data_IF_773899112868
#
_entry.id   IF_773899112868
#
_cell.length_a   1.000
_cell.length_b   1.000
_cell.length_c   1.000
_cell.angle_alpha   90.00
_cell.angle_beta   90.00
_cell.angle_gamma   90.00
#
_symmetry.space_group_name_H-M   'P 1'
#
loop_
_entity.id
_entity.type
_entity.pdbx_description
1 polymer ?
#
# COMPACT_ATOMS: atom_id res chain seq x y z
N UNK A 1 73.90 -3.88 -46.01
CA UNK A 1 72.83 -2.86 -45.32
C UNK A 1 71.46 -3.04 -45.77
N UNK A 2 70.57 -3.39 -44.99
CA UNK A 2 69.40 -3.91 -44.55
C UNK A 2 68.68 -3.51 -42.84
N UNK A 3 68.24 -2.58 -42.70
CA UNK A 3 68.00 -1.89 -41.56
C UNK A 3 66.60 -2.53 -41.14
N UNK A 4 66.21 -3.99 -39.87
CA UNK A 4 65.17 -4.15 -39.60
C UNK A 4 64.82 -3.36 -38.57
N UNK A 5 63.56 -2.74 -38.96
CA UNK A 5 62.93 -1.75 -37.55
C UNK A 5 61.76 -2.96 -36.94
N UNK A 6 62.22 -2.74 -35.84
CA UNK A 6 61.26 -3.45 -35.24
C UNK A 6 60.09 -2.39 -34.20
N UNK A 7 59.04 -2.57 -34.84
CA UNK A 7 57.46 -2.05 -34.59
C UNK A 7 56.91 -2.54 -33.16
N UNK A 8 57.18 -2.03 -31.72
CA UNK A 8 56.70 -2.48 -30.98
C UNK A 8 55.31 -1.94 -31.11
N UNK A 9 54.15 -2.63 -31.32
CA UNK A 9 52.52 -2.42 -31.31
C UNK A 9 52.59 -2.62 -29.73
N UNK A 10 52.51 -1.45 -28.93
CA UNK A 10 51.70 -1.36 -27.76
C UNK A 10 50.28 -1.17 -27.61
N UNK A 11 49.39 -2.84 -27.81
CA UNK A 11 47.98 -2.71 -27.37
C UNK A 11 47.22 -2.36 -26.34
N UNK A 12 47.15 -1.13 -25.55
CA UNK A 12 46.20 -0.52 -24.73
C UNK A 12 45.11 -1.25 -25.16
N UNK A 13 44.66 -2.39 -24.37
CA UNK A 13 43.25 -2.75 -24.53
C UNK A 13 42.63 -1.97 -23.39
N UNK A 14 41.54 -1.07 -23.52
CA UNK A 14 40.92 -0.14 -22.52
C UNK A 14 39.47 -0.61 -22.99
N UNK A 15 39.41 -1.82 -21.46
CA UNK A 15 38.06 -2.09 -21.16
C UNK A 15 37.15 -1.07 -20.69
N UNK A 16 36.50 -0.76 -21.94
CA UNK A 16 34.92 0.21 -21.50
C UNK A 16 34.24 -0.53 -20.96
N UNK A 17 33.98 -0.65 -19.64
CA UNK A 17 32.58 -1.14 -18.69
C UNK A 17 31.54 -0.37 -18.88
N UNK A 18 30.30 -1.10 -19.67
CA UNK A 18 29.14 -0.72 -19.89
C UNK A 18 28.64 -0.48 -18.48
N UNK A 19 28.51 0.62 -18.16
CA UNK A 19 27.88 0.72 -16.88
C UNK A 19 26.19 0.73 -16.89
N UNK A 20 26.14 -0.28 -16.77
CA UNK A 20 24.84 -1.13 -16.80
C UNK A 20 23.98 -0.40 -15.49
N UNK A 21 23.06 1.18 -15.87
CA UNK A 21 22.40 1.50 -14.89
C UNK A 21 21.10 1.05 -15.10
N UNK A 22 20.51 0.11 -13.88
CA UNK A 22 19.43 -0.39 -13.86
C UNK A 22 18.52 0.50 -13.67
N UNK A 23 17.62 0.72 -14.69
CA UNK A 23 15.88 1.18 -14.37
C UNK A 23 15.46 0.72 -13.10
N UNK A 24 15.34 1.62 -11.87
CA UNK A 24 14.49 1.19 -10.74
C UNK A 24 13.23 0.69 -11.27
N UNK A 25 13.44 -0.67 -11.00
CA UNK A 25 11.87 -1.30 -10.95
C UNK A 25 11.22 -0.64 -10.57
N UNK A 26 9.57 -0.23 -10.98
CA UNK A 26 8.81 0.61 -10.05
C UNK A 26 8.29 -1.06 -9.37
N UNK A 27 8.40 -0.53 -8.16
CA UNK A 27 6.94 -1.41 -7.06
C UNK A 27 5.57 -0.86 -7.30
N UNK A 28 4.61 -0.80 -6.68
CA UNK A 28 3.53 0.30 -6.65
C UNK A 28 2.50 -0.41 -5.77
N UNK A 29 2.24 -0.32 -4.77
CA UNK A 29 0.68 -0.56 -3.93
C UNK A 29 0.49 0.38 -2.40
N UNK A 30 -0.45 -0.39 -2.32
CA UNK A 30 -0.52 0.63 -0.76
C UNK A 30 -1.50 -0.22 0.08
N UNK A 31 -2.05 0.38 1.56
CA UNK A 31 -3.12 -0.57 2.41
C UNK A 31 -4.33 0.09 2.23
N UNK A 32 -5.10 -0.97 1.47
CA UNK A 32 -6.66 -0.58 0.67
C UNK A 32 -7.65 -0.87 1.95
N UNK A 33 -7.65 -1.89 2.97
CA UNK A 33 -7.87 -2.11 4.47
C UNK A 33 -7.30 -2.58 5.80
N UNK A 34 -7.53 -1.55 7.02
CA UNK A 34 -8.00 -0.48 6.78
C UNK A 34 -7.88 0.53 6.14
N UNK A 35 -8.84 1.42 4.91
CA UNK A 35 -8.10 2.29 4.25
C UNK A 35 -7.29 3.57 4.63
N UNK A 36 -6.06 2.98 4.45
CA UNK A 36 -4.77 4.44 4.10
C UNK A 36 -4.90 5.42 3.63
N UNK A 37 -4.40 6.87 4.39
CA UNK A 37 -4.68 8.13 3.69
C UNK A 37 -4.68 8.32 2.38
N UNK A 38 -3.87 7.48 1.72
CA UNK A 38 -4.30 7.78 -0.13
C UNK A 38 -5.02 6.89 -0.29
N UNK A 39 -5.48 5.79 -0.09
CA UNK A 39 -7.03 5.07 -0.36
C UNK A 39 -8.20 5.74 0.14
N UNK A 40 -8.14 6.94 1.35
CA UNK A 40 -8.99 8.00 1.23
C UNK A 40 -8.81 8.99 0.14
N UNK A 41 -7.97 9.22 0.34
CA UNK A 41 -7.96 10.15 -1.32
C UNK A 41 -8.70 9.35 -2.08
N UNK A 42 -7.86 8.47 -2.56
CA UNK A 42 -8.84 8.08 -4.28
C UNK A 42 -9.98 7.61 -4.02
N UNK A 43 -10.65 7.30 -2.77
CA UNK A 43 -12.41 6.87 -2.42
C UNK A 43 -12.82 8.56 -2.35
N UNK A 44 -12.79 9.33 -2.65
CA UNK A 44 -12.63 10.59 -2.57
C UNK A 44 -13.59 11.09 -1.35
N UNK A 45 -13.24 10.37 -0.47
CA UNK A 45 -13.55 10.67 1.12
C UNK A 45 -12.82 11.69 2.07
N UNK A 46 -11.87 12.40 1.55
CA UNK A 46 -10.82 12.91 1.76
C UNK A 46 -10.77 13.93 0.52
N UNK A 47 -10.86 15.10 0.70
CA UNK A 47 -10.73 16.11 -0.53
C UNK A 47 -8.56 16.06 -1.00
N UNK A 48 -8.37 15.86 -2.07
CA UNK A 48 -7.28 15.66 -1.92
C UNK A 48 -6.87 16.17 -3.66
N UNK A 49 -5.43 16.26 -3.34
CA UNK A 49 -4.41 16.56 -4.99
C UNK A 49 -4.25 15.43 -5.77
N UNK A 50 -2.98 15.38 -5.81
CA UNK A 50 -2.04 14.37 -7.41
C UNK A 50 -2.92 13.03 -6.42
N UNK A 51 -2.57 12.66 -5.36
CA UNK A 51 -2.49 11.21 -4.70
C UNK A 51 -4.00 10.33 -4.80
N UNK A 52 -4.64 10.85 -4.95
CA UNK A 52 -5.79 10.37 -5.05
C UNK A 52 -6.62 9.77 -6.46
N UNK A 53 -5.18 9.75 -7.69
CA UNK A 53 -5.12 9.37 -8.94
C UNK A 53 -4.45 8.21 -8.86
N UNK A 54 -3.57 8.00 -7.92
CA UNK A 54 -2.22 7.07 -7.71
C UNK A 54 -1.93 6.86 -6.55
N UNK A 55 -2.90 6.15 -5.64
CA UNK A 55 -2.43 5.88 -4.15
C UNK A 55 -1.59 4.75 -4.23
N UNK A 56 -1.28 4.27 -5.15
CA UNK A 56 -0.37 2.80 -5.12
C UNK A 56 1.45 3.53 -5.12
N UNK A 57 1.32 5.04 -5.70
CA UNK A 57 2.65 5.38 -5.42
C UNK A 57 3.69 6.35 -4.47
N UNK A 58 3.04 5.97 -3.17
CA UNK A 58 3.67 6.60 -2.01
C UNK A 58 5.44 5.96 -1.79
N UNK A 59 6.14 6.25 -3.16
CA UNK A 59 7.71 5.49 -2.62
C UNK A 59 8.18 6.65 -2.28
N UNK A 60 9.41 6.37 -1.57
CA UNK A 60 10.72 7.22 -1.46
C UNK A 60 11.83 6.15 -0.41
N UNK A 61 12.99 6.53 -0.04
CA UNK A 61 13.98 6.06 -0.14
C UNK A 61 13.81 4.99 1.44
N UNK A 62 14.28 3.74 1.58
CA UNK A 62 14.29 3.02 2.61
C UNK A 62 14.30 3.75 4.42
N UNK A 63 13.66 3.32 5.16
CA UNK A 63 14.07 4.17 6.37
C UNK A 63 13.06 5.43 7.04
N UNK A 64 12.60 5.47 6.24
CA UNK A 64 11.69 6.94 6.78
C UNK A 64 10.80 6.28 7.54
N UNK A 65 10.17 7.38 8.42
CA UNK A 65 8.77 7.64 9.29
C UNK A 65 7.81 8.34 9.00
N UNK A 66 7.90 8.65 7.78
CA UNK A 66 6.70 9.44 7.39
C UNK A 66 5.59 8.74 6.44
N UNK A 67 4.43 9.55 6.05
CA UNK A 67 3.48 8.84 5.56
C UNK A 67 3.50 9.45 4.03
N UNK A 68 4.21 10.13 3.54
CA UNK A 68 4.55 10.35 1.85
C UNK A 68 5.83 10.00 1.74
N UNK A 69 6.72 9.66 2.01
CA UNK A 69 8.01 8.70 1.22
C UNK A 69 9.04 10.21 0.92
N UNK A 70 8.98 11.33 1.82
CA UNK A 70 9.58 12.11 1.47
C UNK A 70 9.16 12.98 -0.16
N UNK A 71 7.88 12.60 -0.78
CA UNK A 71 7.81 12.86 -2.19
C UNK A 71 6.50 14.29 -1.85
N UNK A 72 7.44 15.19 -2.04
CA UNK A 72 6.63 16.68 -1.64
C UNK A 72 5.03 16.95 -2.60
N UNK A 73 4.64 16.07 -3.59
CA UNK A 73 3.36 15.76 -4.21
C UNK A 73 2.76 14.99 -3.24
N UNK A 74 3.02 14.19 -2.54
CA UNK A 74 1.77 13.87 -1.17
C UNK A 74 2.22 14.44 -0.07
N UNK A 75 2.81 15.66 -0.18
CA UNK A 75 3.29 16.16 1.29
C UNK A 75 1.97 16.21 2.43
N UNK A 76 0.63 16.38 1.46
CA UNK A 76 -0.84 16.65 2.43
C UNK A 76 -1.09 15.12 2.76
N UNK A 77 -0.27 14.00 2.59
CA UNK A 77 -0.49 12.89 3.63
C UNK A 77 0.40 12.86 5.07
N UNK A 78 1.16 13.44 5.31
CA UNK A 78 1.83 13.89 6.17
C UNK A 78 0.83 14.68 7.08
N UNK A 79 0.06 16.00 6.80
CA UNK A 79 -0.40 16.71 7.23
C UNK A 79 -1.78 16.14 8.37
N UNK A 80 -1.49 16.38 9.51
CA UNK A 80 -2.63 15.83 10.53
C UNK A 80 -3.71 16.39 11.15
N UNK A 81 -3.68 17.93 10.07
CA UNK A 81 -5.04 18.94 10.48
C UNK A 81 -5.77 18.83 9.27
N UNK A 82 -5.83 18.05 8.43
CA UNK A 82 -6.83 17.49 7.49
C UNK A 82 -8.15 16.74 8.02
N UNK A 83 -8.40 16.60 9.05
CA UNK A 83 -9.53 15.52 9.13
C UNK A 83 -9.41 14.07 9.23
N UNK A 84 -8.13 13.23 8.87
CA UNK A 84 -8.44 12.17 8.41
C UNK A 84 -9.00 11.44 9.04
N UNK A 85 -10.79 10.82 8.44
CA UNK A 85 -11.23 9.44 9.45
C UNK A 85 -10.44 8.74 9.54
N UNK A 86 -10.44 8.09 11.06
CA UNK A 86 -10.27 6.93 11.65
C UNK A 86 -11.38 5.68 11.55
N UNK A 87 -10.96 4.34 11.63
CA UNK A 87 -11.46 3.48 11.43
C UNK A 87 -11.38 2.42 12.46
N UNK A 88 -12.44 2.14 13.52
CA UNK A 88 -12.67 1.67 14.67
C UNK A 88 -12.23 -0.20 14.19
N UNK A 89 -11.15 -0.08 15.36
CA UNK A 89 -10.57 -1.67 14.80
C UNK A 89 -10.39 -2.50 16.02
N UNK A 90 -10.49 -3.98 16.29
CA UNK A 90 -9.89 -4.70 17.53
C UNK A 90 -8.44 -4.28 17.66
N UNK A 91 -8.06 -4.89 18.61
CA UNK A 91 -6.38 -4.97 19.08
C UNK A 91 -5.81 -6.07 18.36
N UNK A 92 -6.68 -6.84 17.62
CA UNK A 92 -6.13 -8.20 16.42
C UNK A 92 -6.76 -7.31 15.30
N UNK A 93 -5.70 -6.67 14.50
CA UNK A 93 -6.51 -5.57 12.69
C UNK A 93 -5.33 -6.65 11.93
N UNK A 94 -6.30 -6.58 11.33
CA UNK A 94 -5.94 -7.15 9.81
C UNK A 94 -5.45 -5.91 8.69
N UNK A 95 -4.40 -5.97 8.05
CA UNK A 95 -4.15 -5.03 7.37
C UNK A 95 -4.34 -5.06 5.94
N UNK A 96 -4.68 -5.03 4.90
CA UNK A 96 -4.50 -5.98 3.44
C UNK A 96 -3.96 -4.70 2.69
N UNK A 97 -2.53 -4.93 1.96
CA UNK A 97 -2.00 -4.30 0.79
C UNK A 97 -3.07 -4.94 -0.52
N UNK A 98 -3.43 -4.04 -1.29
CA UNK A 98 -3.18 -4.02 -3.21
C UNK A 98 -1.79 -3.25 -3.86
N UNK A 99 -1.27 -4.61 -4.15
CA UNK A 99 0.31 -4.63 -5.42
C UNK A 99 -0.20 -4.67 -6.77
N UNK A 100 -0.03 -3.29 -7.02
CA UNK A 100 -0.44 -2.95 -8.74
C UNK A 100 0.90 -3.85 -9.02
N UNK A 101 1.97 -3.11 -8.58
CA UNK A 101 2.87 -3.55 -9.26
C UNK A 101 4.17 -4.95 -8.34
N UNK A 102 3.79 -5.78 -8.58
CA UNK A 102 4.28 -7.04 -7.74
C UNK A 102 6.52 -6.45 -7.39
N UNK A 103 6.74 -6.44 -6.30
CA UNK A 103 8.08 -6.87 -6.72
C UNK A 103 8.75 -7.57 -5.50
N UNK A 104 10.39 -7.78 -5.72
CA UNK A 104 10.89 -8.38 -5.05
C UNK A 104 10.71 -7.98 -3.56
N UNK A 105 10.48 -8.38 -2.20
CA UNK A 105 10.33 -8.06 -1.19
C UNK A 105 11.08 -8.35 -0.30
N UNK A 106 11.87 -7.52 0.94
CA UNK A 106 12.52 -7.57 1.74
C UNK A 106 11.40 -7.96 2.90
N UNK A 107 10.54 -6.90 3.41
CA UNK A 107 9.83 -6.72 4.19
C UNK A 107 8.44 -5.80 4.24
N UNK A 108 7.36 -6.37 5.30
CA UNK A 108 6.72 -5.63 5.45
C UNK A 108 6.43 -4.83 7.04
N UNK A 109 6.22 -4.12 7.11
CA UNK A 109 6.64 -3.30 9.07
C UNK A 109 5.89 -2.49 9.36
N UNK A 110 5.08 -2.70 10.66
CA UNK A 110 4.20 -1.90 10.98
C UNK A 110 4.64 -0.82 12.17
N UNK A 111 4.51 0.40 11.95
CA UNK A 111 4.61 1.00 13.35
C UNK A 111 3.67 1.84 14.12
N UNK A 112 3.21 2.14 14.91
CA UNK A 112 2.50 3.16 16.25
C UNK A 112 3.75 4.51 16.68
N UNK A 113 3.85 5.28 16.43
CA UNK A 113 4.99 6.43 16.52
C UNK A 113 6.02 5.73 16.57
N UNK A 114 6.91 5.62 17.13
CA UNK A 114 8.30 5.08 16.99
C UNK A 114 8.02 3.56 17.42
N UNK A 115 7.64 2.75 17.86
CA UNK A 115 7.08 1.25 18.35
C UNK A 115 6.75 0.64 17.09
N UNK A 116 7.62 -0.89 16.24
CA UNK A 116 7.15 -1.71 15.35
C UNK A 116 6.54 -3.09 15.99
N UNK A 117 5.26 -2.58 15.31
CA UNK A 117 3.67 -3.74 15.96
C UNK A 117 3.78 -4.67 15.21
N UNK A 118 4.44 -4.59 14.07
CA UNK A 118 4.49 -5.80 13.44
C UNK A 118 5.70 -6.10 12.25
N UNK A 119 6.46 -7.00 11.96
CA UNK A 119 7.43 -7.44 11.10
C UNK A 119 6.72 -8.63 9.87
N UNK A 120 6.98 -9.24 9.02
CA UNK A 120 6.36 -9.54 7.92
C UNK A 120 7.86 -10.29 6.77
N UNK A 121 8.02 -10.97 7.14
CA UNK A 121 9.40 -11.16 5.93
C UNK A 121 9.19 -11.63 4.45
N UNK A 122 9.42 -11.08 3.54
CA UNK A 122 9.06 -11.18 2.55
C UNK A 122 10.24 -12.18 1.55
N UNK A 123 11.43 -12.30 2.56
CA UNK A 123 12.06 -13.49 1.52
C UNK A 123 12.68 -13.31 0.21
N UNK A 124 13.30 -12.00 0.20
CA UNK A 124 13.21 -11.78 -1.46
C UNK A 124 12.04 -12.44 -2.83
N UNK A 125 11.02 -13.19 -2.07
CA UNK A 125 10.10 -12.93 -2.94
C UNK A 125 9.14 -11.69 -3.67
N UNK A 126 8.69 -12.08 -5.10
CA UNK A 126 7.33 -11.61 -5.44
C UNK A 126 5.92 -11.71 -4.65
N UNK A 127 5.51 -11.27 -3.70
CA UNK A 127 4.02 -11.23 -3.02
C UNK A 127 3.17 -11.68 -3.77
N UNK A 128 2.05 -11.69 -3.65
CA UNK A 128 0.56 -11.68 -4.22
C UNK A 128 -0.26 -10.59 -4.35
N UNK A 129 -0.83 -10.48 -5.18
CA UNK A 129 -1.86 -8.85 -6.08
C UNK A 129 -2.41 -8.31 -4.68
N UNK A 130 -2.64 -9.23 -3.58
CA UNK A 130 -3.03 -9.18 -2.08
C UNK A 130 -2.82 -9.30 -1.15
N UNK A 131 -1.84 -8.87 -0.39
CA UNK A 131 -1.32 -9.38 0.86
C UNK A 131 -1.94 -9.08 2.31
N UNK A 132 -2.96 -9.94 3.26
CA UNK A 132 -2.97 -9.48 4.12
C UNK A 132 -2.26 -10.39 5.21
N UNK A 133 -1.82 -8.84 6.66
CA UNK A 133 -1.23 -9.30 7.46
C UNK A 133 -2.09 -8.88 8.73
N UNK A 134 -1.96 -10.01 9.80
CA UNK A 134 -3.34 -9.64 11.31
C UNK A 134 -1.85 -9.16 12.07
N UNK A 135 -1.93 -7.97 12.56
CA UNK A 135 -1.40 -7.23 13.49
C UNK A 135 -1.74 -7.28 15.43
N UNK A 136 -0.61 -7.77 15.58
CA UNK A 136 -1.12 -7.29 17.32
C UNK A 136 -1.04 -5.96 17.88
N UNK A 137 -2.02 -5.41 17.99
CA UNK A 137 -2.32 -3.88 18.38
C UNK A 137 -2.79 -3.81 19.75
N UNK A 138 -2.64 -5.04 20.64
CA UNK A 138 -2.86 -4.94 21.85
C UNK A 138 -2.04 -4.00 23.24
N UNK A 139 -0.71 -3.61 22.57
CA UNK A 139 -0.27 -2.26 23.62
C UNK A 139 -0.57 -1.07 23.32
N UNK A 140 -1.69 -1.10 22.46
CA UNK A 140 -2.53 0.40 22.10
C UNK A 140 -4.04 0.37 22.06
N UNK A 141 -4.65 1.90 22.25
CA UNK A 141 -5.74 1.72 22.26
C UNK A 141 -6.23 3.24 21.85
N UNK A 142 -7.56 3.57 21.75
CA UNK A 142 -7.81 5.10 21.26
C UNK A 142 -7.67 5.31 20.00
N UNK A 143 -7.27 6.78 19.53
CA UNK A 143 -7.23 6.89 18.04
C UNK A 143 -5.52 6.95 17.83
N UNK A 144 -5.36 6.24 16.99
CA UNK A 144 -3.53 6.23 16.48
C UNK A 144 -3.59 5.99 15.16
N UNK A 145 -2.39 6.25 15.09
CA UNK A 145 -1.31 6.48 13.44
C UNK A 145 -1.02 5.47 13.24
N UNK A 146 -1.14 4.35 12.37
CA UNK A 146 -0.26 3.02 11.92
C UNK A 146 0.75 3.78 10.87
N UNK A 147 1.78 3.34 10.95
CA UNK A 147 2.33 3.23 9.33
C UNK A 147 2.63 2.20 9.04
N UNK A 148 1.66 1.79 7.78
CA UNK A 148 3.01 0.38 7.34
C UNK A 148 3.98 0.53 6.14
N UNK A 149 4.89 -0.11 6.14
CA UNK A 149 6.15 0.42 4.92
C UNK A 149 6.24 -1.10 4.39
N UNK A 150 6.34 -0.82 3.09
CA UNK A 150 7.09 -2.35 2.12
C UNK A 150 7.68 -1.96 1.65
N UNK A 151 9.13 -2.96 1.99
CA UNK A 151 10.85 -2.94 2.13
C UNK A 151 11.16 -3.52 0.73
N UNK A 152 11.33 -3.03 -0.42
CA UNK A 152 11.81 -3.68 -1.70
C UNK A 152 13.00 -4.49 -1.43
N UNK A 153 13.09 -5.64 -1.90
CA UNK A 153 14.49 -6.01 -2.24
C UNK A 153 15.85 -5.76 -2.88
N UNK A 154 15.42 -5.56 -4.13
CA UNK A 154 16.01 -5.34 -4.77
C UNK A 154 16.17 -3.54 -5.42
N UNK A 155 15.84 -2.45 -4.70
CA UNK A 155 15.87 -1.18 -5.10
C UNK A 155 16.77 -0.64 -3.42
N UNK A 156 16.81 1.08 -3.65
CA UNK A 156 17.07 1.39 -2.29
C UNK A 156 15.39 1.92 -2.36
N UNK A 157 14.30 1.76 -2.10
CA UNK A 157 12.97 2.39 -2.15
C UNK A 157 12.14 1.14 -1.29
N UNK A 158 11.39 1.89 -0.26
CA UNK A 158 9.82 1.44 0.27
C UNK A 158 8.89 2.38 -0.29
N UNK A 159 7.41 1.53 0.05
CA UNK A 159 6.39 2.18 0.03
C UNK A 159 5.78 2.49 1.56
N UNK A 160 5.33 3.73 1.48
CA UNK A 160 4.43 4.23 3.03
C UNK A 160 2.81 4.59 2.76
N UNK A 161 2.32 3.50 3.90
CA UNK A 161 0.91 3.85 3.80
C UNK A 161 0.86 4.49 5.41
N UNK A 162 0.08 5.33 5.27
CA UNK A 162 -0.49 5.96 7.09
C UNK A 162 -2.19 5.13 6.84
N UNK A 163 -2.53 4.82 8.07
CA UNK A 163 -3.31 4.32 8.88
C UNK A 163 -4.23 4.97 9.68
N UNK A 164 -5.11 6.00 9.66
CA UNK A 164 -5.70 6.44 10.92
C UNK A 164 -6.79 5.30 11.46
N UNK A 165 -6.86 4.76 13.00
CA UNK A 165 -7.60 4.05 12.82
C UNK A 165 -8.01 4.15 15.22
N UNK A 166 -8.88 3.56 15.40
CA UNK A 166 -9.04 4.08 16.13
C UNK A 166 -9.09 2.56 17.47
N UNK A 167 -8.55 1.82 18.00
CA UNK A 167 -7.88 0.77 18.76
C UNK A 167 -8.98 0.53 19.73
N UNK A 168 -9.86 -0.48 19.92
CA UNK A 168 -10.87 -1.18 21.27
C UNK A 168 -11.75 0.11 21.14
N UNK A 169 -12.24 0.61 20.41
CA UNK A 169 -13.20 1.16 20.11
C UNK A 169 -14.28 0.41 20.30
N UNK A 170 -15.53 0.38 21.44
CA UNK A 170 -16.67 -0.52 21.01
C UNK A 170 -17.88 0.03 19.72
N UNK A 171 -17.46 -0.42 18.74
CA UNK A 171 -18.66 -0.12 17.65
C UNK A 171 -18.31 1.28 16.64
N UNK A 172 -18.52 0.50 15.32
CA UNK A 172 -18.69 2.01 14.20
C UNK A 172 -17.95 2.59 13.32
N UNK A 173 -17.46 2.77 12.89
CA UNK A 173 -16.44 3.73 11.82
C UNK A 173 -16.65 4.97 11.93
N UNK A 174 -15.94 5.72 11.96
CA UNK A 174 -15.75 7.09 11.57
C UNK A 174 -16.16 7.44 10.43
N UNK A 175 -16.79 7.26 9.60
CA UNK A 175 -17.61 7.86 8.48
C UNK A 175 -19.22 7.37 8.97
N UNK A 176 -20.42 8.25 8.80
CA UNK A 176 -21.52 8.36 9.02
C UNK A 176 -22.17 6.59 8.71
N UNK A 177 -22.39 6.22 9.80
CA UNK A 177 -23.31 4.16 9.63
C UNK A 177 -24.02 4.25 8.48
N UNK A 178 -23.75 3.71 7.36
CA UNK A 178 -24.83 2.52 6.67
C UNK A 178 -25.77 2.03 8.01
N UNK A 179 -26.68 1.84 7.87
CA UNK A 179 -27.77 1.24 8.75
C UNK A 179 -26.79 -0.41 8.97
N UNK A 180 -26.94 -0.70 10.64
CA UNK A 180 -26.56 -1.71 11.03
C UNK A 180 -26.92 -3.57 10.45
N UNK A 181 -25.98 -3.66 10.01
CA UNK A 181 -26.33 -5.51 10.02
C UNK A 181 -25.49 -5.88 9.03
N UNK A 182 -24.43 -5.44 8.30
CA UNK A 182 -23.13 -5.54 7.27
C UNK A 182 -22.07 -5.47 8.52
N UNK A 183 -20.70 -6.96 8.18
CA UNK A 183 -19.86 -6.69 9.27
C UNK A 183 -18.57 -6.37 8.17
N UNK A 184 -18.83 -6.97 6.48
CA UNK A 184 -18.02 -6.04 5.44
C UNK A 184 -17.89 -4.62 5.65
N UNK A 185 -16.56 -4.36 5.30
CA UNK A 185 -16.34 -2.96 5.14
C UNK A 185 -17.40 -2.07 3.90
N UNK A 186 -17.89 -1.10 3.85
CA UNK A 186 -18.53 -0.50 2.95
C UNK A 186 -18.13 -0.16 1.65
N UNK A 187 -18.73 -0.35 0.37
CA UNK A 187 -18.08 -0.60 -0.96
C UNK A 187 -18.05 0.88 -1.25
N UNK A 188 -16.62 0.71 -1.84
CA UNK A 188 -16.69 2.55 -2.46
C UNK A 188 -15.90 2.20 -4.47
N UNK A 189 -16.37 3.11 -4.94
CA UNK A 189 -15.91 3.11 -6.09
C UNK A 189 -15.05 3.42 -6.39
N UNK A 190 -13.85 4.47 -5.39
CA UNK A 190 -12.47 3.89 -6.12
C UNK A 190 -11.50 3.61 -5.34
N UNK A 191 -12.24 2.57 -4.24
CA UNK A 191 -11.13 1.63 -3.96
C UNK A 191 -11.31 0.00 -5.46
N UNK A 192 -9.87 -0.43 -5.11
CA UNK A 192 -9.92 -1.23 -6.16
C UNK A 192 -9.82 -2.84 -5.08
N UNK A 193 -10.47 -3.65 -5.79
CA UNK A 193 -11.35 -5.10 -5.09
C UNK A 193 -10.80 -6.07 -5.64
N UNK A 194 -9.96 -7.31 -5.46
CA UNK A 194 -9.70 -8.63 -6.23
C UNK A 194 -11.21 -9.62 -5.61
N UNK A 195 -10.87 -10.55 -6.48
CA UNK A 195 -11.83 -12.27 -5.71
C UNK A 195 -11.16 -12.30 -4.62
N UNK A 196 -12.39 -12.81 -3.97
CA UNK A 196 -13.04 -13.12 -2.22
C UNK A 196 -12.62 -11.89 -1.93
N UNK A 197 -12.27 -10.49 -1.74
CA UNK A 197 -12.61 -9.29 -0.78
C UNK A 197 -14.55 -8.77 -0.73
N UNK A 198 -14.63 -8.89 0.38
CA UNK A 198 -16.01 -8.47 1.08
C UNK A 198 -16.07 -7.16 1.29
N UNK A 199 -17.16 -6.64 0.51
CA UNK A 199 -18.06 -5.60 0.44
C UNK A 199 -19.33 -5.07 1.27
N UNK A 200 -20.02 -4.50 1.69
CA UNK A 200 -21.74 -4.03 2.34
C UNK A 200 -21.58 -3.00 1.15
N UNK A 201 -22.77 -3.32 0.57
CA UNK A 201 -23.64 -2.28 -0.66
C UNK A 201 -25.37 -2.44 -0.18
N UNK A 202 -25.32 -1.45 -0.24
CA UNK A 202 -27.32 -1.59 0.30
C UNK A 202 -27.99 -2.78 0.47
N UNK A 203 -27.80 -3.11 2.09
CA UNK A 203 -27.78 -3.52 2.88
C UNK A 203 -27.56 -5.34 2.07
N UNK A 204 -26.43 -5.22 1.73
CA UNK A 204 -25.97 -7.11 1.39
C UNK A 204 -24.52 -6.80 1.19
N UNK A 205 -23.89 -7.88 1.73
CA UNK A 205 -22.63 -8.39 1.58
C UNK A 205 -22.28 -8.83 0.27
N UNK A 206 -21.46 -8.02 -0.17
CA UNK A 206 -21.19 -8.54 -1.55
C UNK A 206 -19.55 -9.15 -1.59
N UNK A 207 -19.05 -10.51 -2.41
CA UNK A 207 -17.55 -10.62 -2.92
C UNK A 207 -17.31 -10.42 -4.41
N UNK A 208 -16.06 -9.74 -4.48
CA UNK A 208 -15.15 -9.59 -5.62
C UNK A 208 -15.03 -11.28 -6.22
N UNK A 209 -15.25 -11.06 -7.08
CA UNK A 209 -15.03 -12.58 -8.10
C UNK A 209 -13.78 -12.51 -8.56
N UNK A 210 -13.30 -11.36 -8.94
CA UNK A 210 -12.41 -11.03 -9.79
C UNK A 210 -12.05 -9.27 -9.46
N UNK A 211 -10.71 -8.94 -10.38
CA UNK A 211 -10.48 -7.61 -10.27
C UNK A 211 -11.41 -6.47 -10.46
N UNK A 212 -11.59 -5.91 -9.62
CA UNK A 212 -12.73 -4.68 -10.02
C UNK A 212 -12.26 -3.45 -9.03
N UNK A 213 -12.55 -2.56 -9.97
CA UNK A 213 -12.42 -0.59 -9.74
C UNK A 213 -13.79 -0.09 -9.99
N UNK A 214 -14.22 0.56 -9.33
CA UNK A 214 -15.31 1.35 -9.64
C UNK A 214 -16.80 0.84 -10.11
N UNK A 215 -17.04 -0.23 -10.30
CA UNK A 215 -17.99 -1.02 -10.76
C UNK A 215 -18.94 -1.62 -9.58
N UNK A 216 -19.96 -0.82 -9.69
CA UNK A 216 -20.88 -1.15 -8.84
C UNK A 216 -21.55 -2.42 -8.01
N UNK A 217 -21.80 -2.85 -6.78
CA UNK A 217 -21.92 -4.23 -5.99
C UNK A 217 -23.48 -4.37 -6.82
N UNK A 218 -24.24 -5.44 -7.42
CA UNK A 218 -25.76 -5.53 -7.61
C UNK A 218 -25.81 -4.94 -8.85
N UNK A 219 -24.97 -4.35 -9.37
CA UNK A 219 -24.85 -4.12 -10.92
C UNK A 219 -24.55 -4.24 -12.05
N UNK A 220 -23.17 -4.88 -11.32
CA UNK A 220 -21.88 -5.64 -12.73
C UNK A 220 -22.13 -6.97 -12.05
N UNK A 221 -21.36 -7.84 -12.75
CA UNK A 221 -21.36 -9.12 -13.03
C UNK A 221 -20.01 -9.95 -11.80
N UNK A 222 -19.14 -8.72 -12.15
CA UNK A 222 -17.67 -8.76 -10.65
C UNK A 222 -17.73 -9.17 -9.67
N UNK A 223 -19.64 -8.85 -8.97
CA UNK A 223 -20.00 -9.01 -7.91
C UNK A 223 -20.79 -9.98 -7.67
N UNK A 224 -20.88 -10.77 -6.66
CA UNK A 224 -21.16 -12.33 -5.87
C UNK A 224 -21.67 -11.74 -4.31
N UNK A 225 -23.45 -11.53 -4.56
CA UNK A 225 -23.87 -11.49 -3.76
C UNK A 225 -23.72 -12.55 -2.58
N UNK A 226 -23.91 -12.06 -1.23
CA UNK A 226 -23.46 -13.14 0.10
C UNK A 226 -24.65 -13.39 0.88
N UNK A 227 -25.84 -12.11 0.42
CA UNK A 227 -27.09 -12.31 1.10
C UNK A 227 -26.91 -10.99 1.95
N UNK A 228 -28.30 -10.64 2.44
CA UNK A 228 -28.69 -9.70 3.39
C UNK A 228 -27.83 -9.20 4.86
N UNK A 229 -27.70 -7.82 4.82
CA UNK A 229 -27.12 -7.32 6.21
C UNK A 229 -27.42 -5.81 6.36
#
# INVERSE_FOLDING_TARGET
MRKFLALLAVAVLGTAGSILVASPAAAHGYVSSPPSRQALCAQGRVACGQIKYEPQSVEGPKGLRNCHGNNGVFAELNDDSKGWPATNVSTSQTFTWINTARHATTSWEYFIGGTRVGYFAGNSQQPPATLSHTVNLSGFSGRQKVLAVWTIADTANAFYSCIDVNIGGTGGGGGTPPPTGCSAAAWSSGAVYVGGNLVSHNGRTWRAKWWTQGETPGSADVWADQGAC
#
